data_IF_706210778531
#
_entry.id   IF_706210778531
#
_cell.length_a   1.000
_cell.length_b   1.000
_cell.length_c   1.000
_cell.angle_alpha   90.00
_cell.angle_beta   90.00
_cell.angle_gamma   90.00
#
_symmetry.space_group_name_H-M   'P 1'
#
loop_
_entity.id
_entity.type
_entity.pdbx_description
1 polymer ?
#
# COMPACT_ATOMS: atom_id res chain seq x y z
N UNK A 1 31.99 -4.53 5.83
CA UNK A 1 30.58 -6.37 5.33
C UNK A 1 31.11 -6.21 3.93
N UNK A 2 31.96 -7.01 3.05
CA UNK A 2 31.31 -7.64 1.47
C UNK A 2 30.21 -6.89 0.98
N UNK A 3 29.73 -6.82 -0.20
CA UNK A 3 28.52 -6.35 -1.04
C UNK A 3 27.85 -8.38 -1.08
N UNK A 4 28.78 -9.09 -0.96
CA UNK A 4 27.88 -10.59 -1.26
C UNK A 4 27.65 -10.62 0.79
N UNK A 5 27.99 -10.44 1.68
CA UNK A 5 27.50 -10.30 2.97
C UNK A 5 25.85 -9.71 3.28
N UNK A 6 26.26 -8.53 2.40
CA UNK A 6 24.75 -7.87 1.75
C UNK A 6 23.57 -8.67 1.50
N UNK A 7 23.83 -9.18 0.38
CA UNK A 7 23.09 -9.91 -0.43
C UNK A 7 22.53 -10.99 0.31
N UNK A 8 23.23 -11.50 1.17
CA UNK A 8 22.90 -13.04 1.82
C UNK A 8 22.03 -12.97 2.78
N UNK A 9 22.25 -11.18 3.59
CA UNK A 9 21.78 -11.07 4.77
C UNK A 9 20.19 -10.53 4.09
N UNK A 10 20.17 -9.67 3.02
CA UNK A 10 18.66 -9.71 2.39
C UNK A 10 17.97 -10.65 1.75
N UNK A 11 18.43 -11.59 1.39
CA UNK A 11 17.96 -12.82 1.04
C UNK A 11 17.70 -13.74 2.28
N UNK A 12 18.00 -13.37 3.09
CA UNK A 12 17.47 -14.35 4.64
C UNK A 12 16.28 -13.33 5.42
N UNK A 13 16.39 -12.03 4.93
CA UNK A 13 15.35 -11.37 5.74
C UNK A 13 13.95 -11.53 4.80
N UNK A 14 13.99 -11.69 3.31
CA UNK A 14 13.14 -11.91 2.34
C UNK A 14 12.79 -13.50 2.79
N UNK A 15 13.42 -14.57 2.77
CA UNK A 15 12.82 -15.87 3.39
C UNK A 15 11.95 -15.56 4.74
N UNK A 16 12.27 -14.61 5.80
CA UNK A 16 11.55 -14.35 6.85
C UNK A 16 9.76 -13.89 6.38
N UNK A 17 10.11 -12.96 5.84
CA UNK A 17 8.89 -12.21 5.64
C UNK A 17 8.31 -13.32 4.37
N UNK A 18 8.65 -13.95 4.06
CA UNK A 18 7.57 -14.87 2.90
C UNK A 18 6.77 -15.92 3.48
N UNK A 19 7.91 -16.07 5.19
CA UNK A 19 7.06 -17.44 5.89
C UNK A 19 6.30 -16.92 6.81
N UNK A 20 6.34 -15.44 7.39
CA UNK A 20 5.67 -14.73 8.23
C UNK A 20 4.54 -14.13 7.98
N UNK A 21 5.10 -12.70 7.04
CA UNK A 21 3.66 -11.81 6.87
C UNK A 21 2.51 -12.50 6.20
N UNK A 22 2.54 -13.57 5.58
CA UNK A 22 0.92 -13.91 5.18
C UNK A 22 0.17 -14.19 6.74
N UNK A 23 0.46 -14.25 7.49
CA UNK A 23 -0.76 -14.46 8.49
C UNK A 23 -0.57 -13.57 9.41
N UNK A 24 0.17 -12.13 9.61
CA UNK A 24 0.47 -11.13 9.86
C UNK A 24 -0.68 -9.84 9.05
N UNK A 25 -0.75 -10.17 7.62
CA UNK A 25 -1.88 -9.94 6.93
C UNK A 25 -2.87 -10.65 6.95
N UNK A 26 -2.89 -11.94 7.87
CA UNK A 26 -4.53 -12.04 7.68
C UNK A 26 -4.79 -11.35 9.47
N UNK A 27 -4.00 -11.31 10.41
CA UNK A 27 -4.04 -10.97 11.85
C UNK A 27 -4.67 -9.41 11.88
N UNK A 28 -3.76 -8.73 10.59
CA UNK A 28 -4.23 -7.03 10.93
C UNK A 28 -5.86 -6.79 10.10
N UNK A 29 -5.75 -7.56 8.92
CA UNK A 29 -6.80 -8.14 8.37
C UNK A 29 -8.42 -8.00 9.33
N UNK A 30 -8.00 -9.20 10.08
CA UNK A 30 -9.06 -9.42 10.94
C UNK A 30 -9.17 -8.66 12.04
N UNK A 31 -8.37 -7.81 12.53
CA UNK A 31 -8.66 -6.50 13.51
C UNK A 31 -9.23 -5.39 12.94
N UNK A 32 -8.74 -5.14 11.94
CA UNK A 32 -9.64 -4.09 10.77
C UNK A 32 -11.28 -4.05 11.27
N UNK A 33 -11.50 -5.33 10.63
CA UNK A 33 -12.81 -5.91 10.08
C UNK A 33 -13.48 -5.62 11.34
N UNK A 34 -12.72 -6.08 12.80
CA UNK A 34 -13.62 -5.56 13.88
C UNK A 34 -13.77 -4.58 14.38
N UNK A 35 -12.72 -3.79 14.18
CA UNK A 35 -12.91 -2.25 14.48
C UNK A 35 -14.03 -1.83 13.63
N UNK A 36 -13.80 -2.34 12.11
CA UNK A 36 -14.84 -1.36 11.38
C UNK A 36 -16.55 -1.51 11.66
N UNK A 37 -16.67 -2.66 12.16
CA UNK A 37 -18.05 -3.25 12.71
C UNK A 37 -18.22 -2.14 13.93
N UNK A 38 -17.47 -1.45 14.72
CA UNK A 38 -17.69 -1.34 15.90
C UNK A 38 -18.39 0.10 15.64
N UNK A 39 -18.17 0.94 14.46
CA UNK A 39 -18.80 2.15 13.70
C UNK A 39 -19.56 1.83 13.86
N UNK A 40 -20.85 1.38 14.06
CA UNK A 40 -21.96 1.51 14.13
C UNK A 40 -22.65 1.66 15.75
N UNK A 41 -21.65 1.51 16.56
CA UNK A 41 -22.04 1.43 18.07
C UNK A 41 -22.02 3.50 18.80
N UNK A 42 -20.72 4.20 17.77
CA UNK A 42 -20.30 5.60 17.73
C UNK A 42 -21.19 6.62 18.25
N UNK A 43 -21.48 6.94 18.95
CA UNK A 43 -22.67 8.08 19.13
C UNK A 43 -22.08 9.64 19.16
N UNK A 44 -21.04 9.93 19.54
CA UNK A 44 -20.53 10.94 19.36
C UNK A 44 -19.19 10.68 18.23
N UNK A 45 -19.52 12.42 17.59
CA UNK A 45 -18.71 12.64 16.74
C UNK A 45 -16.85 12.49 16.94
N UNK A 46 -15.93 13.03 18.15
CA UNK A 46 -15.40 13.00 18.40
C UNK A 46 -14.68 11.24 18.50
N UNK A 47 -15.59 10.33 19.02
CA UNK A 47 -15.41 8.80 18.93
C UNK A 47 -15.11 8.80 17.27
N UNK A 48 -16.31 8.75 16.71
CA UNK A 48 -16.35 8.58 15.56
C UNK A 48 -14.69 8.94 14.81
N UNK A 49 -14.45 10.01 15.18
CA UNK A 49 -13.31 10.68 14.33
C UNK A 49 -11.94 10.06 14.66
N UNK A 50 -11.73 9.44 16.36
CA UNK A 50 -11.06 8.90 16.58
C UNK A 50 -11.05 7.17 15.95
N UNK A 51 -12.27 6.89 16.06
CA UNK A 51 -12.06 5.33 15.05
C UNK A 51 -11.76 5.53 13.46
N UNK A 52 -12.24 6.23 12.78
CA UNK A 52 -11.68 6.12 11.84
C UNK A 52 -10.00 6.79 11.42
N UNK A 53 -9.62 7.52 12.17
CA UNK A 53 -8.22 7.38 12.45
C UNK A 53 -7.54 6.16 12.36
N UNK A 54 -7.99 5.47 13.73
CA UNK A 54 -7.14 4.01 14.12
C UNK A 54 -7.51 3.20 12.37
N UNK A 55 -8.64 3.16 11.72
CA UNK A 55 -8.82 2.82 10.82
C UNK A 55 -8.04 2.75 9.76
N UNK A 56 -8.03 4.18 9.39
CA UNK A 56 -7.27 4.19 8.51
C UNK A 56 -5.86 3.94 8.55
N UNK A 57 -5.29 3.97 9.68
CA UNK A 57 -3.64 3.89 10.19
C UNK A 57 -3.59 1.66 10.25
N UNK A 58 -4.31 1.35 10.41
CA UNK A 58 -4.63 0.12 10.34
C UNK A 58 -4.41 -0.38 8.52
N UNK A 59 -5.30 0.18 8.04
CA UNK A 59 -5.20 -0.14 6.54
C UNK A 59 -3.74 0.23 5.88
N UNK A 60 -3.43 1.21 6.42
CA UNK A 60 -1.85 1.73 5.93
C UNK A 60 -0.74 0.71 6.25
N UNK A 61 -1.17 0.22 7.59
CA UNK A 61 -0.49 -1.44 7.80
C UNK A 61 -0.64 -2.29 7.06
N UNK A 62 -1.82 -2.75 6.86
CA UNK A 62 -2.24 -3.59 5.89
C UNK A 62 -1.32 -3.85 4.66
N UNK A 63 -1.26 -2.37 4.05
CA UNK A 63 -0.92 -1.88 2.60
C UNK A 63 0.87 -1.97 2.78
N UNK A 64 1.15 -1.35 3.93
CA UNK A 64 2.62 -1.57 3.89
C UNK A 64 2.98 -3.16 4.22
N UNK A 65 2.46 -4.40 4.60
CA UNK A 65 2.64 -5.41 4.65
C UNK A 65 2.20 -6.49 3.43
N UNK A 66 1.67 -5.43 2.47
CA UNK A 66 1.49 -6.22 1.29
C UNK A 66 2.48 -6.08 0.77
N UNK A 67 3.02 -5.05 0.20
CA UNK A 67 4.07 -4.42 -0.23
C UNK A 67 5.18 -4.96 0.23
N UNK A 68 5.55 -5.29 1.40
CA UNK A 68 6.66 -6.04 2.33
C UNK A 68 6.70 -7.30 1.62
N UNK A 69 5.27 -7.82 1.55
CA UNK A 69 5.58 -8.94 1.25
C UNK A 69 5.47 -9.13 -0.40
N UNK A 70 4.66 -8.52 -1.31
CA UNK A 70 5.51 -8.45 -2.65
C UNK A 70 7.36 -8.04 -3.14
N UNK A 71 7.61 -7.43 -2.44
CA UNK A 71 9.25 -7.29 -2.36
C UNK A 71 9.79 -8.59 -1.70
N UNK A 72 9.43 -9.32 -1.02
CA UNK A 72 9.84 -10.62 -0.76
C UNK A 72 9.40 -11.70 -1.66
N UNK A 73 8.72 -11.38 -2.10
CA UNK A 73 8.10 -12.49 -3.26
C UNK A 73 9.30 -12.43 -4.79
N UNK A 74 9.55 -11.15 -5.24
CA UNK A 74 9.67 -10.81 -6.37
C UNK A 74 11.63 -11.56 -6.77
N UNK A 75 11.97 -11.66 -5.04
CA UNK A 75 13.51 -11.93 -5.06
C UNK A 75 14.34 -10.69 -5.48
N UNK A 76 15.60 -11.23 -5.30
CA UNK A 76 16.70 -9.78 -6.24
C UNK A 76 16.55 -9.75 -7.67
N UNK A 77 15.98 -10.41 -8.35
CA UNK A 77 14.94 -10.21 -9.21
C UNK A 77 14.03 -9.31 -10.03
N UNK A 78 14.44 -8.23 -10.40
CA UNK A 78 13.45 -7.07 -10.76
C UNK A 78 12.97 -5.89 -9.53
N UNK A 79 13.47 -5.09 -9.64
CA UNK A 79 13.44 -3.74 -9.30
C UNK A 79 11.93 -3.70 -9.98
N UNK A 80 10.85 -4.12 -9.61
CA UNK A 80 9.32 -3.57 -9.98
C UNK A 80 9.44 -1.86 -10.03
N UNK A 81 9.94 -1.14 -11.40
CA UNK A 81 9.62 0.32 -11.52
C UNK A 81 8.69 0.48 -10.59
N UNK A 82 8.88 1.55 -9.48
CA UNK A 82 8.05 1.79 -9.23
C UNK A 82 7.29 3.37 -9.62
N UNK A 83 6.80 2.96 -10.87
CA UNK A 83 5.49 3.47 -12.08
C UNK A 83 4.22 3.05 -10.90
N UNK A 84 3.91 3.58 -10.18
CA UNK A 84 2.89 3.38 -9.05
C UNK A 84 2.78 4.02 -8.10
N UNK A 85 3.55 5.11 -7.63
CA UNK A 85 3.10 6.50 -7.38
C UNK A 85 2.93 7.69 -7.85
N UNK A 86 2.58 8.55 -9.05
CA UNK A 86 2.03 9.41 -9.66
C UNK A 86 0.33 8.73 -10.23
N UNK A 87 -0.31 8.80 -9.18
CA UNK A 87 -1.93 8.76 -9.39
C UNK A 87 -2.16 10.17 -9.71
N UNK A 88 -0.94 11.19 -10.67
CA UNK A 88 -1.59 11.97 -11.22
C UNK A 88 -1.55 11.46 -12.99
N UNK A 89 -2.61 10.84 -13.22
CA UNK A 89 -2.87 10.80 -14.45
C UNK A 89 -2.66 12.61 -14.79
N UNK A 90 -1.39 12.37 -15.75
CA UNK A 90 -1.39 13.93 -15.83
C UNK A 90 -2.31 14.79 -16.22
N UNK A 91 -2.71 15.72 -15.27
CA UNK A 91 -3.04 16.91 -15.71
C UNK A 91 -2.61 17.70 -16.91
N UNK A 92 -1.70 17.62 -17.04
CA UNK A 92 -1.15 18.32 -18.66
C UNK A 92 -1.67 17.31 -19.58
N UNK A 93 -1.67 16.13 -19.74
CA UNK A 93 -2.03 15.32 -20.59
C UNK A 93 -3.70 15.33 -21.30
N UNK A 94 -4.33 16.02 -19.55
CA UNK A 94 -6.33 16.19 -19.86
C UNK A 94 -6.33 16.78 -20.73
N UNK A 95 -5.16 18.50 -19.82
CA UNK A 95 -5.20 19.54 -20.52
C UNK A 95 -4.73 19.48 -21.99
N UNK A 96 -4.06 18.84 -22.74
CA UNK A 96 -3.74 18.58 -23.64
C UNK A 96 -4.85 18.33 -24.74
N UNK A 97 -5.48 16.85 -24.30
CA UNK A 97 -6.56 16.27 -25.32
C UNK A 97 -7.45 17.16 -25.30
N UNK A 98 -8.14 18.09 -24.21
CA UNK A 98 -9.18 18.88 -24.02
C UNK A 98 -8.61 19.82 -24.93
N UNK A 99 -7.94 20.43 -25.41
CA UNK A 99 -7.04 21.68 -25.93
C UNK A 99 -7.51 21.10 -27.76
N UNK A 100 -6.70 19.53 -27.79
CA UNK A 100 -7.28 18.68 -29.08
C UNK A 100 -8.45 19.02 -29.95
N UNK A 101 -9.64 18.45 -28.69
CA UNK A 101 -10.58 18.37 -28.80
C UNK A 101 -11.69 19.89 -29.45
N UNK A 102 -11.02 20.53 -28.80
CA UNK A 102 -11.59 21.65 -28.82
C UNK A 102 -11.22 22.77 -30.56
N UNK A 103 -10.01 22.47 -30.79
CA UNK A 103 -9.13 22.58 -32.26
C UNK A 103 -9.66 21.78 -33.33
N UNK A 104 -9.70 20.59 -33.30
CA UNK A 104 -10.92 19.75 -34.10
C UNK A 104 -11.96 19.40 -34.33
N UNK A 105 -12.64 20.70 -33.66
CA UNK A 105 -14.65 20.80 -33.44
C UNK A 105 -14.22 22.12 -34.60
N UNK A 106 -13.67 22.86 -34.70
CA UNK A 106 -13.75 23.95 -35.99
C UNK A 106 -13.07 23.88 -37.26
#
# INVERSE_FOLDING_TARGET
>A
MSEAENTDAIAALQAELLRDLPDDIKRVRNAYRRAAQQAALLRDAKDFNAHQAACKTALGHLDGLIKLLRWASEGDGETVNNAGADDAMNTSDLIAKAKEALEGAS
#
